data_IF_003796502380
#
_entry.id   IF_003796502380
#
_cell.length_a   1.000
_cell.length_b   1.000
_cell.length_c   1.000
_cell.angle_alpha   90.00
_cell.angle_beta   90.00
_cell.angle_gamma   90.00
#
_symmetry.space_group_name_H-M   'P 1'
#
loop_
_entity.id
_entity.type
_entity.pdbx_description
1 polymer ?
#
# COMPACT_ATOMS: atom_id res chain seq x y z
N UNK A 1 -10.50 61.37 32.30
CA UNK A 1 -9.66 60.36 32.51
C UNK A 1 -10.28 59.88 31.04
N UNK A 2 -9.25 59.82 29.57
CA UNK A 2 -10.07 59.18 28.69
C UNK A 2 -10.03 57.54 28.89
N UNK A 3 -11.04 56.82 28.73
CA UNK A 3 -10.93 55.45 28.74
C UNK A 3 -10.48 54.69 27.10
N UNK A 4 -9.68 53.88 27.46
CA UNK A 4 -9.45 53.70 26.06
C UNK A 4 -10.02 52.63 25.53
N UNK A 5 -10.95 52.10 24.25
CA UNK A 5 -11.13 51.25 23.74
C UNK A 5 -10.45 50.28 23.09
N UNK A 6 -10.02 49.18 23.48
CA UNK A 6 -9.52 47.72 22.80
C UNK A 6 -10.04 47.27 22.20
N UNK A 7 -10.24 47.26 20.77
CA UNK A 7 -10.23 46.59 19.79
C UNK A 7 -10.42 44.90 20.06
N UNK A 8 -11.55 44.06 20.54
CA UNK A 8 -10.97 43.11 20.12
C UNK A 8 -11.12 42.50 18.73
N UNK A 9 -9.89 41.98 17.86
CA UNK A 9 -10.11 41.53 16.75
C UNK A 9 -9.84 39.90 17.14
N UNK A 10 -11.58 39.59 16.79
CA UNK A 10 -11.78 38.47 16.65
C UNK A 10 -11.43 37.54 15.56
N UNK A 11 -10.05 36.64 15.67
CA UNK A 11 -9.20 35.84 14.44
C UNK A 11 -10.47 34.62 14.08
N UNK A 12 -11.38 34.59 13.32
CA UNK A 12 -12.00 33.51 12.81
C UNK A 12 -10.96 32.58 12.22
N UNK A 13 -10.76 31.58 13.24
CA UNK A 13 -10.19 30.44 12.69
C UNK A 13 -11.03 29.46 11.64
N UNK A 14 -11.33 29.79 10.41
CA UNK A 14 -11.31 28.78 8.90
C UNK A 14 -11.02 27.60 9.73
N UNK A 15 -11.84 26.94 10.20
CA UNK A 15 -11.34 25.16 10.17
C UNK A 15 -11.74 24.57 9.01
N UNK A 16 -10.34 24.89 8.20
CA UNK A 16 -10.72 23.87 6.88
C UNK A 16 -10.91 22.23 7.40
N UNK A 17 -12.16 21.48 7.38
CA UNK A 17 -12.25 20.29 7.76
C UNK A 17 -11.35 19.41 6.27
N UNK A 18 -10.24 19.01 6.85
CA UNK A 18 -9.42 18.07 5.67
C UNK A 18 -10.27 16.94 5.63
N UNK A 19 -11.54 16.73 4.70
CA UNK A 19 -12.14 15.88 4.55
C UNK A 19 -11.11 14.76 3.72
N UNK A 20 -10.65 13.81 4.64
CA UNK A 20 -9.79 12.95 3.35
C UNK A 20 -10.26 11.85 2.82
N UNK A 21 -10.53 12.33 1.35
CA UNK A 21 -11.34 11.47 0.65
C UNK A 21 -11.00 10.05 1.24
N UNK A 22 -12.46 9.59 0.91
CA UNK A 22 -12.74 8.12 1.38
C UNK A 22 -11.87 7.20 0.64
N UNK A 23 -10.94 6.61 1.20
CA UNK A 23 -10.08 5.73 -0.19
C UNK A 23 -10.23 3.58 0.11
N UNK A 24 -10.23 3.33 -0.76
CA UNK A 24 -10.78 2.38 -0.70
C UNK A 24 -9.64 1.44 -1.42
N UNK A 25 -9.17 0.64 -0.45
CA UNK A 25 -7.90 -0.30 -0.54
C UNK A 25 -7.87 -1.64 -0.74
N UNK A 26 -7.45 -2.04 -2.24
CA UNK A 26 -7.39 -3.88 -2.49
C UNK A 26 -6.41 -4.54 -1.96
N UNK A 27 -5.83 -5.67 -1.31
CA UNK A 27 -5.38 -6.24 -0.52
C UNK A 27 -4.45 -6.76 -2.20
N UNK A 28 -3.38 -7.19 -2.40
CA UNK A 28 -2.42 -7.59 -3.34
C UNK A 28 -1.77 -8.79 -2.73
N UNK A 29 -0.79 -10.05 -3.11
CA UNK A 29 0.07 -10.99 -2.53
C UNK A 29 0.35 -11.63 -3.50
N UNK A 30 1.81 -12.04 -3.08
CA UNK A 30 2.01 -13.10 -4.26
C UNK A 30 2.46 -14.61 -3.01
N UNK A 31 2.91 -15.41 -3.40
CA UNK A 31 3.13 -16.58 -2.72
C UNK A 31 3.92 -17.66 -4.09
N UNK A 32 4.85 -17.94 -3.80
CA UNK A 32 5.97 -18.60 -4.90
C UNK A 32 7.12 -19.67 -3.65
N UNK A 33 7.07 -20.73 -4.50
CA UNK A 33 7.93 -21.57 -4.02
C UNK A 33 8.74 -21.95 -5.20
N UNK A 34 10.03 -21.93 -5.06
CA UNK A 34 11.48 -22.12 -6.23
C UNK A 34 12.80 -23.01 -5.36
N UNK A 35 13.00 -23.05 -6.47
CA UNK A 35 14.76 -23.82 -5.46
C UNK A 35 15.87 -22.68 -5.52
N UNK A 36 15.77 -22.57 -4.10
CA UNK A 36 17.11 -21.56 -3.77
C UNK A 36 16.31 -20.36 -3.15
N UNK A 37 16.69 -19.74 -1.95
CA UNK A 37 15.95 -18.63 -1.42
C UNK A 37 16.18 -17.22 -2.10
N UNK A 38 17.10 -17.16 -3.06
CA UNK A 38 17.31 -15.89 -4.24
C UNK A 38 16.43 -16.12 -4.96
N UNK A 39 15.99 -17.10 -5.93
CA UNK A 39 14.91 -16.98 -6.59
C UNK A 39 13.46 -17.29 -6.47
N UNK A 40 13.41 -17.63 -5.07
CA UNK A 40 11.99 -17.46 -4.59
C UNK A 40 12.10 -16.03 -4.36
N UNK A 41 12.38 -15.26 -4.27
CA UNK A 41 12.55 -14.25 -3.21
C UNK A 41 12.47 -13.36 -4.65
N UNK A 42 13.09 -13.38 -5.72
CA UNK A 42 13.11 -12.51 -6.94
C UNK A 42 11.60 -12.93 -7.55
N UNK A 43 11.29 -14.26 -7.71
CA UNK A 43 9.79 -14.89 -8.66
C UNK A 43 8.39 -14.23 -7.94
N UNK A 44 8.43 -14.17 -6.45
CA UNK A 44 7.84 -13.38 -5.56
C UNK A 44 7.67 -11.90 -6.01
N UNK A 45 8.72 -11.34 -5.59
CA UNK A 45 9.21 -9.38 -5.79
C UNK A 45 8.42 -9.38 -7.25
N UNK A 46 8.49 -10.37 -8.73
CA UNK A 46 8.06 -10.06 -9.79
C UNK A 46 6.41 -10.05 -9.99
N UNK A 47 6.06 -11.49 -9.48
CA UNK A 47 5.39 -11.62 -9.11
C UNK A 47 3.91 -10.80 -8.10
N UNK A 48 4.32 -10.19 -7.12
CA UNK A 48 3.60 -9.32 -6.56
C UNK A 48 3.82 -7.67 -7.18
N UNK A 49 4.85 -7.49 -8.23
CA UNK A 49 5.18 -6.32 -8.56
C UNK A 49 4.08 -6.45 -10.03
N UNK A 50 3.52 -7.13 -10.80
CA UNK A 50 2.91 -7.66 -11.81
C UNK A 50 1.59 -7.74 -11.24
N UNK A 51 1.27 -7.73 -10.00
CA UNK A 51 -0.14 -7.72 -9.13
C UNK A 51 -0.45 -6.32 -8.82
N UNK A 52 0.78 -5.78 -8.55
CA UNK A 52 0.28 -4.27 -7.97
C UNK A 52 0.09 -4.00 -9.26
N UNK A 53 0.83 -4.21 -10.54
CA UNK A 53 0.24 -3.06 -11.56
C UNK A 53 -0.90 -3.22 -12.25
N UNK A 54 -1.56 -4.47 -12.18
CA UNK A 54 -2.70 -4.94 -12.77
C UNK A 54 -3.60 -4.50 -12.01
N UNK A 55 -3.41 -4.47 -10.56
CA UNK A 55 -4.81 -3.40 -10.19
C UNK A 55 -4.62 -1.92 -9.86
N UNK A 56 -3.80 -1.01 -10.64
CA UNK A 56 -3.66 0.28 -10.62
C UNK A 56 -4.14 0.26 -12.10
N UNK A 57 -3.72 -0.65 -13.00
CA UNK A 57 -4.94 -1.03 -14.44
C UNK A 57 -6.21 -0.51 -14.11
N UNK A 58 -6.19 -1.53 -13.19
CA UNK A 58 -8.14 -2.09 -13.18
C UNK A 58 -8.48 -0.60 -12.36
N UNK A 59 -8.40 -0.39 -11.53
CA UNK A 59 -8.47 1.32 -10.89
C UNK A 59 -8.58 2.46 -11.92
N UNK A 60 -7.54 2.72 -12.71
CA UNK A 60 -7.73 3.51 -13.84
C UNK A 60 -8.36 3.42 -14.94
N UNK A 61 -9.11 2.36 -15.26
CA UNK A 61 -9.76 1.63 -16.45
C UNK A 61 -11.35 1.85 -15.63
N UNK A 62 -11.65 2.02 -14.28
CA UNK A 62 -13.07 2.04 -13.61
C UNK A 62 -13.25 3.66 -13.46
N UNK A 63 -12.60 4.27 -14.15
CA UNK A 63 -12.04 5.90 -13.90
C UNK A 63 -11.80 6.05 -12.31
N UNK A 64 -11.21 5.05 -11.38
CA UNK A 64 -11.15 5.86 -10.35
C UNK A 64 -9.34 6.43 -10.64
N UNK A 65 -8.72 7.46 -9.10
CA UNK A 65 -7.66 7.67 -9.35
C UNK A 65 -7.03 6.89 -8.25
N UNK A 66 -5.85 6.77 -8.67
CA UNK A 66 -4.70 5.99 -7.44
C UNK A 66 -4.45 6.90 -6.44
N UNK A 67 -4.88 6.39 -5.38
CA UNK A 67 -4.76 7.00 -4.00
C UNK A 67 -2.89 6.74 -3.51
N UNK A 68 -2.68 5.71 -2.86
CA UNK A 68 -1.13 5.32 -2.85
C UNK A 68 -1.57 3.48 -2.66
N UNK A 69 -0.21 3.54 -2.64
CA UNK A 69 -0.03 1.67 -2.88
C UNK A 69 1.42 1.53 -1.83
N UNK A 70 0.70 0.94 -1.04
CA UNK A 70 1.88 0.29 0.12
C UNK A 70 2.23 -0.73 0.44
N UNK A 71 3.50 -1.21 0.27
CA UNK A 71 4.27 -2.68 0.17
C UNK A 71 4.74 -3.18 1.63
N UNK A 72 4.89 -4.80 1.69
CA UNK A 72 5.29 -4.64 2.78
C UNK A 72 6.55 -5.76 2.67
N UNK A 73 7.20 -5.62 2.91
CA UNK A 73 8.40 -6.86 2.91
C UNK A 73 8.07 -8.03 2.72
N UNK A 74 8.92 -9.23 1.76
CA UNK A 74 8.80 -10.54 1.58
C UNK A 74 9.19 -10.89 2.63
N UNK A 75 7.86 -12.40 3.41
CA UNK A 75 9.11 -13.27 3.94
C UNK A 75 8.95 -14.58 3.22
N UNK A 76 10.26 -14.90 3.52
CA UNK A 76 11.11 -15.98 3.11
C UNK A 76 11.08 -16.92 3.79
N UNK A 77 10.72 -18.30 3.81
CA UNK A 77 11.03 -19.50 4.95
C UNK A 77 11.30 -20.70 4.49
N UNK A 78 12.41 -21.45 4.80
CA UNK A 78 12.81 -22.97 4.23
C UNK A 78 10.79 -23.54 3.50
N UNK A 79 10.99 -24.48 2.71
CA UNK A 79 9.48 -24.95 2.10
C UNK A 79 9.96 -26.67 2.50
N UNK A 80 8.88 -27.04 3.24
CA UNK A 80 9.03 -28.31 3.50
C UNK A 80 9.14 -29.51 2.46
N UNK A 81 10.56 -29.95 2.17
CA UNK A 81 10.86 -30.59 0.62
C UNK A 81 10.40 -32.46 1.24
N UNK A 82 10.15 -33.10 -0.05
CA UNK A 82 9.74 -34.50 0.51
C UNK A 82 10.96 -35.17 -0.18
N UNK A 83 11.88 -34.41 -0.65
CA UNK A 83 13.11 -35.01 -0.58
C UNK A 83 14.57 -34.36 -0.67
N UNK A 84 14.76 -33.57 0.16
CA UNK A 84 15.83 -32.88 1.05
C UNK A 84 16.42 -31.81 0.05
N UNK A 85 15.33 -31.08 -1.13
CA UNK A 85 15.36 -30.09 -1.86
C UNK A 85 16.03 -28.80 -1.37
N UNK A 86 16.61 -27.53 -1.62
CA UNK A 86 16.83 -26.75 -1.27
C UNK A 86 15.59 -25.70 -2.09
N UNK A 87 14.31 -26.46 -1.01
CA UNK A 87 13.13 -25.07 -1.75
C UNK A 87 12.97 -24.14 -0.74
N UNK A 88 12.46 -23.06 -1.14
CA UNK A 88 11.93 -21.60 -0.56
C UNK A 88 10.83 -21.22 -0.52
N UNK A 89 9.84 -21.09 0.12
CA UNK A 89 8.77 -20.14 0.11
C UNK A 89 8.88 -18.57 0.41
N UNK A 90 8.95 -17.85 -0.78
CA UNK A 90 8.76 -16.44 -0.26
C UNK A 90 6.63 -15.77 -0.57
N UNK A 91 6.67 -15.24 0.31
CA UNK A 91 5.02 -14.16 -0.02
C UNK A 91 5.56 -13.20 0.24
N UNK A 92 4.52 -12.57 -0.47
CA UNK A 92 4.68 -10.48 -0.28
C UNK A 92 3.17 -10.27 -0.28
N UNK A 93 3.20 -9.33 0.37
CA UNK A 93 1.71 -8.59 0.62
C UNK A 93 2.26 -6.81 0.26
N UNK A 94 0.69 -6.33 -0.47
CA UNK A 94 0.72 -5.25 -1.04
C UNK A 94 -0.60 -4.64 -0.90
N UNK A 95 -1.18 -3.25 -0.39
CA UNK A 95 -2.31 -2.74 -0.79
C UNK A 95 -2.50 -1.55 -1.81
N UNK A 96 -3.32 -1.53 -2.88
CA UNK A 96 -3.47 -0.57 -3.72
C UNK A 96 -4.56 0.24 -3.58
N UNK A 97 -4.68 1.75 -3.59
CA UNK A 97 -5.83 2.55 -2.69
C UNK A 97 -6.14 3.14 -4.01
N UNK A 98 -7.52 3.44 -4.22
CA UNK A 98 -8.43 3.99 -5.19
C UNK A 98 -9.00 5.60 -4.39
N UNK A 99 -8.82 6.58 -4.92
CA UNK A 99 -9.69 7.58 -3.97
C UNK A 99 -10.93 7.02 -4.74
N UNK A 100 -11.94 7.52 -3.48
CA UNK A 100 -13.16 7.32 -4.24
C UNK A 100 -14.26 8.45 -4.71
#
# INVERSE_FOLDING_TARGET
MLRCVTIVTALAAISVADTAAAQTCFPVSSDVVSLGQANARAYAERSLDRAIAARKSSIETSGKTLAKVTRNDLACAPFPNLLGADEWRCTGRARVCAAD
#
